data_IF_257633871742
#
_entry.id   IF_257633871742
#
_cell.length_a   1.000
_cell.length_b   1.000
_cell.length_c   1.000
_cell.angle_alpha   90.00
_cell.angle_beta   90.00
_cell.angle_gamma   90.00
#
_symmetry.space_group_name_H-M   'P 1'
#
loop_
_entity.id
_entity.type
_entity.pdbx_description
1 polymer ?
#
# COMPACT_ATOMS: atom_id res chain seq x y z
N UNK A 1 -12.35 -11.93 -13.92
CA UNK A 1 -12.14 -11.67 -12.44
C UNK A 1 -10.46 -10.98 -12.41
N UNK A 2 -9.70 -11.56 -13.37
CA UNK A 2 -8.45 -10.63 -13.66
C UNK A 2 -8.55 -9.16 -14.10
N UNK A 3 -9.79 -8.87 -14.22
CA UNK A 3 -9.39 -7.80 -15.52
C UNK A 3 -10.37 -6.58 -14.64
N UNK A 4 -10.75 -7.10 -13.73
CA UNK A 4 -11.59 -5.98 -12.64
C UNK A 4 -10.35 -5.81 -11.70
N UNK A 5 -8.85 -6.36 -11.14
CA UNK A 5 -7.98 -5.88 -10.24
C UNK A 5 -7.16 -5.77 -11.11
N UNK A 6 -6.87 -5.46 -12.78
CA UNK A 6 -6.04 -4.69 -13.71
C UNK A 6 -6.36 -3.56 -14.09
N UNK A 7 -7.97 -3.68 -14.32
CA UNK A 7 -8.31 -1.56 -14.35
C UNK A 7 -8.35 -1.07 -12.99
N UNK A 8 -8.35 -1.45 -12.00
CA UNK A 8 -7.95 -1.09 -10.53
C UNK A 8 -6.50 -0.41 -10.27
N UNK A 9 -5.39 -1.29 -10.83
CA UNK A 9 -4.15 -0.81 -10.79
C UNK A 9 -4.00 -0.06 -11.29
N UNK A 10 -4.22 -0.01 -13.14
CA UNK A 10 -4.15 1.04 -13.78
C UNK A 10 -4.77 2.54 -13.47
N UNK A 11 -6.02 2.45 -13.24
CA UNK A 11 -6.58 3.54 -12.71
C UNK A 11 -5.92 4.53 -10.98
N UNK A 12 -5.71 3.39 -10.41
CA UNK A 12 -4.61 3.80 -9.45
C UNK A 12 -3.51 4.44 -9.47
N UNK A 13 -3.10 3.76 -10.63
CA UNK A 13 -1.47 4.36 -10.66
C UNK A 13 -1.41 5.70 -11.55
N UNK A 14 -2.84 6.52 -12.08
CA UNK A 14 -2.97 7.59 -12.34
C UNK A 14 -2.80 6.93 -14.19
N UNK A 15 -2.80 5.70 -14.68
CA UNK A 15 -2.36 5.55 -16.16
C UNK A 15 -3.42 4.99 -17.12
N UNK A 16 -4.86 5.92 -16.58
CA UNK A 16 -5.81 5.42 -16.80
C UNK A 16 -5.87 6.22 -18.34
N UNK A 17 -5.00 7.54 -18.54
CA UNK A 17 -4.88 8.45 -20.17
C UNK A 17 -4.01 7.39 -20.78
N UNK A 18 -3.25 6.55 -20.31
CA UNK A 18 -1.93 5.63 -20.77
C UNK A 18 -3.38 5.10 -22.65
N UNK A 19 -3.43 5.81 -23.65
CA UNK A 19 -3.24 4.88 -24.83
C UNK A 19 -3.51 3.59 -24.55
N UNK A 20 -4.76 2.84 -25.09
CA UNK A 20 -4.56 1.35 -24.79
C UNK A 20 -3.66 0.63 -25.13
N UNK A 21 -3.30 -0.13 -23.97
CA UNK A 21 -1.68 -0.59 -24.09
C UNK A 21 -2.13 -2.06 -24.92
N UNK A 22 -2.74 -1.84 -26.40
CA UNK A 22 -3.16 -2.48 -27.01
C UNK A 22 -1.98 -3.69 -27.77
N UNK A 23 -1.76 -4.73 -27.61
CA UNK A 23 -0.14 -5.44 -28.07
C UNK A 23 0.60 -6.07 -26.81
N UNK A 24 0.94 -5.17 -26.05
CA UNK A 24 1.43 -5.75 -24.72
C UNK A 24 0.77 -7.14 -24.02
N UNK A 25 1.57 -8.30 -24.11
CA UNK A 25 1.02 -9.46 -23.41
C UNK A 25 1.23 -9.48 -21.93
N UNK A 26 0.35 -10.01 -21.80
CA UNK A 26 0.13 -10.01 -20.06
C UNK A 26 1.58 -10.13 -19.29
N UNK A 27 2.52 -11.24 -19.96
CA UNK A 27 3.89 -10.83 -19.49
C UNK A 27 4.56 -9.85 -19.28
N UNK A 28 4.45 -8.93 -20.45
CA UNK A 28 5.38 -7.88 -20.70
C UNK A 28 4.71 -7.03 -19.46
N UNK A 29 3.36 -7.20 -19.51
CA UNK A 29 2.90 -6.19 -18.20
C UNK A 29 3.36 -6.16 -16.75
N UNK A 30 3.44 -7.47 -16.90
CA UNK A 30 3.72 -7.49 -15.18
C UNK A 30 5.41 -7.79 -14.94
N UNK A 31 6.01 -7.57 -16.27
CA UNK A 31 7.43 -7.57 -16.42
C UNK A 31 7.66 -5.86 -16.18
N UNK A 32 6.95 -4.62 -16.93
CA UNK A 32 6.59 -3.57 -16.73
C UNK A 32 6.11 -2.98 -15.00
N UNK A 33 5.67 -3.53 -14.44
CA UNK A 33 4.91 -3.36 -13.10
C UNK A 33 5.95 -3.84 -12.30
N UNK A 34 6.36 -5.05 -12.16
CA UNK A 34 7.74 -5.42 -11.37
C UNK A 34 8.91 -4.19 -11.59
N UNK A 35 9.11 -4.20 -13.27
CA UNK A 35 10.24 -3.12 -13.59
C UNK A 35 10.25 -1.96 -12.90
N UNK A 36 8.66 -1.21 -12.79
CA UNK A 36 8.47 -0.03 -12.48
C UNK A 36 8.64 -0.10 -10.76
N UNK A 37 8.15 -1.38 -10.54
CA UNK A 37 8.35 -1.25 -8.81
C UNK A 37 9.98 -1.29 -7.98
N UNK A 38 11.01 -1.71 -8.75
CA UNK A 38 12.15 -2.17 -8.96
C UNK A 38 13.05 -0.39 -8.97
N UNK A 39 12.47 -0.49 -9.92
CA UNK A 39 13.02 1.14 -10.47
C UNK A 39 12.87 2.59 -9.16
N UNK A 40 11.81 2.45 -8.61
CA UNK A 40 11.29 3.47 -7.68
C UNK A 40 11.71 3.39 -6.16
N UNK A 41 12.31 1.74 -6.10
CA UNK A 41 12.74 1.57 -4.77
C UNK A 41 14.26 1.95 -4.24
N UNK A 42 14.68 3.26 -5.32
CA UNK A 42 16.46 3.65 -5.46
C UNK A 42 16.31 5.25 -4.96
N UNK A 43 15.19 5.54 -4.68
CA UNK A 43 14.85 6.89 -4.89
C UNK A 43 14.99 7.46 -3.63
N UNK A 44 15.81 7.84 -2.51
CA UNK A 44 15.63 8.38 -1.10
C UNK A 44 15.21 9.79 -1.14
N UNK A 45 14.23 10.13 -0.23
CA UNK A 45 13.60 11.10 0.04
C UNK A 45 14.22 12.18 0.69
N UNK A 46 14.53 13.09 0.07
CA UNK A 46 15.50 14.36 0.56
C UNK A 46 14.67 15.39 0.97
N UNK A 47 13.76 16.16 2.29
CA UNK A 47 13.27 16.80 3.20
C UNK A 47 12.63 18.00 2.64
N UNK A 48 13.42 18.62 1.26
CA UNK A 48 13.98 19.84 1.27
C UNK A 48 13.47 20.39 0.20
N UNK A 49 12.04 20.09 -0.54
CA UNK A 49 11.70 20.64 -2.11
C UNK A 49 9.87 20.47 -1.85
N UNK A 50 10.01 21.86 -2.47
CA UNK A 50 8.10 21.47 -2.93
C UNK A 50 7.90 20.34 -3.77
N UNK A 51 7.68 19.20 -3.97
CA UNK A 51 8.23 18.12 -4.49
C UNK A 51 7.01 17.52 -5.52
N UNK A 52 6.36 18.43 -6.72
CA UNK A 52 5.88 17.79 -8.11
C UNK A 52 7.38 17.44 -8.44
N UNK A 53 7.88 15.79 -8.40
CA UNK A 53 8.52 14.82 -8.85
C UNK A 53 7.86 14.61 -10.06
N UNK A 54 8.40 14.98 -11.31
CA UNK A 54 7.98 13.98 -12.74
C UNK A 54 9.40 13.22 -12.93
N UNK A 55 8.67 11.45 -12.21
CA UNK A 55 9.67 10.74 -12.46
C UNK A 55 9.32 10.67 -14.27
N UNK A 56 10.26 10.29 -15.12
CA UNK A 56 10.28 10.71 -16.87
C UNK A 56 10.37 9.02 -16.74
N UNK A 57 9.84 8.15 -16.92
CA UNK A 57 10.70 6.41 -17.15
C UNK A 57 10.24 6.03 -18.69
N UNK A 58 11.30 6.23 -19.36
CA UNK A 58 10.84 5.97 -20.93
C UNK A 58 11.31 4.48 -21.29
N UNK A 59 9.57 3.98 -20.99
CA UNK A 59 9.29 2.64 -21.93
C UNK A 59 9.96 2.38 -23.42
N UNK A 60 10.74 1.05 -23.83
CA UNK A 60 11.21 1.09 -24.86
C UNK A 60 10.06 -0.36 -25.66
N UNK A 61 9.43 -0.20 -26.67
CA UNK A 61 8.48 -0.80 -27.14
C UNK A 61 9.50 -2.31 -27.63
N UNK A 62 9.03 -3.31 -27.44
CA UNK A 62 10.05 -4.46 -27.99
C UNK A 62 9.93 -4.77 -29.72
N UNK A 63 8.85 -4.63 -30.29
CA UNK A 63 8.43 -5.11 -31.30
C UNK A 63 9.12 -3.86 -32.23
N UNK A 64 8.68 -2.51 -32.24
CA UNK A 64 9.55 -1.63 -33.06
C UNK A 64 10.21 0.00 -32.44
N UNK A 65 11.09 -0.88 -31.25
CA UNK A 65 11.69 -0.20 -30.65
C UNK A 65 10.99 1.40 -30.09
N UNK A 66 10.10 1.59 -30.54
CA UNK A 66 10.14 3.14 -30.11
C UNK A 66 10.02 3.31 -28.88
N UNK A 67 10.09 4.64 -28.34
CA UNK A 67 10.22 4.75 -26.42
C UNK A 67 8.85 5.86 -26.47
N UNK A 68 8.42 5.08 -25.37
CA UNK A 68 7.42 6.09 -24.69
C UNK A 68 7.86 6.89 -23.22
N UNK A 69 7.86 8.30 -23.17
CA UNK A 69 7.88 8.54 -21.72
C UNK A 69 6.73 8.52 -20.66
N UNK A 70 6.64 8.11 -20.08
CA UNK A 70 5.92 8.10 -18.54
C UNK A 70 6.08 9.17 -17.74
N UNK A 71 5.43 9.71 -17.51
CA UNK A 71 5.32 10.85 -16.90
C UNK A 71 4.49 10.31 -15.57
N UNK A 72 5.12 10.16 -14.45
CA UNK A 72 4.08 9.96 -13.23
C UNK A 72 4.42 11.62 -12.34
N UNK A 73 3.25 12.13 -11.85
CA UNK A 73 3.06 12.89 -11.04
C UNK A 73 2.97 12.03 -9.63
N UNK A 74 3.14 12.17 -8.22
CA UNK A 74 3.20 12.13 -7.01
C UNK A 74 2.60 13.62 -6.51
N UNK A 75 0.86 13.22 -6.37
CA UNK A 75 0.95 13.92 -4.96
C UNK A 75 1.04 13.41 -3.59
N UNK A 76 2.58 13.69 -3.09
CA UNK A 76 2.35 14.16 -1.69
C UNK A 76 1.80 14.98 -1.31
N UNK A 77 0.24 15.53 -0.76
CA UNK A 77 0.15 15.93 0.35
C UNK A 77 0.63 16.23 1.88
N UNK A 78 1.23 17.23 2.33
CA UNK A 78 1.71 17.18 3.43
C UNK A 78 0.63 16.52 4.50
N UNK A 79 1.01 15.05 4.80
CA UNK A 79 -0.03 14.51 5.81
C UNK A 79 -0.70 15.49 6.99
N UNK A 80 -1.83 15.59 6.76
CA UNK A 80 -2.66 16.30 7.66
C UNK A 80 -2.77 14.99 9.00
N UNK A 81 -2.26 14.92 9.97
CA UNK A 81 -2.16 14.05 10.53
C UNK A 81 -4.11 13.32 10.81
N UNK A 82 -4.28 12.41 10.56
CA UNK A 82 -5.75 11.64 10.79
C UNK A 82 -6.02 12.53 12.32
N UNK A 83 -7.34 13.41 11.59
CA UNK A 83 -8.05 13.61 12.95
C UNK A 83 -8.66 11.77 13.48
N UNK A 84 -8.35 11.73 14.59
CA UNK A 84 -8.61 10.95 15.66
C UNK A 84 -10.36 10.75 15.69
N UNK A 85 -10.88 10.41 14.44
CA UNK A 85 -12.25 9.82 15.16
C UNK A 85 -12.45 9.15 15.88
N UNK A 86 -12.86 8.97 17.17
CA UNK A 86 -12.35 7.77 18.37
C UNK A 86 -13.25 6.40 17.69
N UNK A 87 -12.50 6.15 16.31
CA UNK A 87 -12.30 4.64 16.29
C UNK A 87 -12.08 3.52 17.32
N UNK A 88 -12.95 2.56 17.82
CA UNK A 88 -12.76 2.49 19.11
C UNK A 88 -11.22 1.46 18.56
N UNK A 89 -10.44 1.69 19.64
CA UNK A 89 -8.86 1.07 19.35
C UNK A 89 -8.83 -0.53 19.51
N UNK A 90 -9.82 -1.07 19.70
CA UNK A 90 -10.18 -2.43 19.70
C UNK A 90 -9.96 -3.33 18.40
N UNK A 91 -9.91 -2.40 17.62
CA UNK A 91 -10.24 -3.22 16.08
C UNK A 91 -9.26 -2.92 15.13
N UNK A 92 -8.51 -2.42 15.63
CA UNK A 92 -7.23 -1.80 14.47
C UNK A 92 -6.23 -2.98 13.96
N UNK A 93 -5.82 -3.36 12.64
CA UNK A 93 -5.17 -4.11 12.49
C UNK A 93 -5.87 -5.75 12.14
N UNK A 94 -7.47 -5.79 12.99
CA UNK A 94 -7.70 -7.12 12.66
C UNK A 94 -9.05 -7.42 11.56
N UNK A 95 -9.31 -5.80 10.96
CA UNK A 95 -10.19 -5.77 10.02
C UNK A 95 -9.40 -5.07 8.66
N UNK A 96 -10.29 -5.56 7.33
CA UNK A 96 -9.92 -4.99 6.32
C UNK A 96 -10.44 -3.63 6.15
N UNK A 97 -11.31 -2.91 7.42
CA UNK A 97 -11.84 -1.78 7.43
C UNK A 97 -10.96 -0.65 8.45
N UNK A 98 -10.40 -1.32 8.88
CA UNK A 98 -9.00 -0.71 9.77
C UNK A 98 -8.26 -1.13 10.18
N UNK A 99 -7.38 -1.41 8.73
CA UNK A 99 -5.72 -1.93 8.74
C UNK A 99 -5.05 -0.82 8.83
N UNK A 100 -3.70 -2.03 9.08
CA UNK A 100 -2.19 -1.39 9.95
C UNK A 100 -1.75 -0.89 8.15
N UNK A 101 -1.48 0.85 8.15
CA UNK A 101 -1.02 1.74 7.07
C UNK A 101 0.36 1.01 7.44
N UNK A 102 1.20 0.77 6.21
CA UNK A 102 2.41 0.93 5.47
C UNK A 102 3.14 1.22 4.77
N UNK A 103 3.68 1.95 5.03
CA UNK A 103 4.96 2.67 3.89
C UNK A 103 5.27 1.28 2.98
N UNK A 104 4.87 0.58 1.90
CA UNK A 104 5.75 -0.07 0.91
C UNK A 104 5.37 -1.50 1.56
N UNK A 105 5.82 -2.45 0.64
CA UNK A 105 5.67 -4.58 1.20
C UNK A 105 6.36 -4.42 2.52
N UNK A 106 7.91 -3.05 2.84
CA UNK A 106 8.89 -3.85 3.64
C UNK A 106 8.71 -3.00 4.90
N UNK A 107 7.36 -2.01 4.94
CA UNK A 107 6.66 -1.36 6.25
C UNK A 107 6.33 -2.40 6.78
N UNK A 108 5.35 -3.55 5.76
CA UNK A 108 4.78 -4.57 6.20
C UNK A 108 5.47 -5.83 7.06
N UNK A 109 6.30 -5.81 7.01
CA UNK A 109 7.58 -7.07 7.12
C UNK A 109 8.37 -6.17 8.33
N UNK A 110 8.52 -4.92 8.14
CA UNK A 110 9.14 -4.30 9.84
C UNK A 110 7.77 -4.18 10.66
N UNK A 111 6.83 -4.21 10.19
CA UNK A 111 5.71 -3.98 11.46
C UNK A 111 5.72 -5.06 12.08
N UNK A 112 5.87 -5.95 11.20
CA UNK A 112 5.13 -7.79 11.97
C UNK A 112 6.38 -7.94 12.81
N UNK A 113 7.89 -7.89 12.25
CA UNK A 113 8.97 -8.34 12.85
C UNK A 113 9.19 -7.21 14.19
N UNK A 114 8.53 -5.98 14.33
CA UNK A 114 8.49 -5.37 15.49
C UNK A 114 7.44 -5.94 16.46
N UNK A 115 6.27 -6.67 16.28
CA UNK A 115 5.60 -7.60 16.67
C UNK A 115 5.59 -8.42 17.72
N UNK A 116 5.63 -8.67 18.91
CA UNK A 116 5.74 -9.58 20.18
C UNK A 116 3.93 -10.11 20.08
N UNK A 117 3.58 -11.68 20.69
CA UNK A 117 2.94 -12.30 21.69
C UNK A 117 2.34 -11.34 22.61
N UNK A 118 1.63 -11.61 23.80
CA UNK A 118 1.58 -11.40 25.17
C UNK A 118 2.22 -12.09 25.82
N UNK A 119 3.34 -13.18 25.53
CA UNK A 119 4.04 -13.58 26.35
C UNK A 119 5.75 -13.57 25.58
N UNK A 120 5.93 -12.56 25.24
CA UNK A 120 6.77 -11.75 24.61
C UNK A 120 7.54 -12.44 23.45
N UNK A 121 7.16 -13.34 22.79
CA UNK A 121 7.64 -14.19 21.29
C UNK A 121 7.68 -13.38 20.41
N UNK A 122 8.69 -13.60 19.35
CA UNK A 122 8.41 -13.07 18.51
C UNK A 122 7.21 -13.51 17.36
N UNK A 123 6.28 -12.60 16.45
CA UNK A 123 5.89 -13.62 14.95
C UNK A 123 6.28 -13.92 13.55
N UNK A 124 6.17 -15.28 13.42
CA UNK A 124 6.27 -15.45 11.62
C UNK A 124 4.79 -14.95 11.12
N UNK A 125 5.33 -14.45 10.22
CA UNK A 125 3.88 -13.85 9.31
C UNK A 125 3.68 -14.48 8.10
N UNK A 126 2.65 -15.19 7.83
CA UNK A 126 2.34 -15.81 6.59
C UNK A 126 1.01 -15.11 5.60
N UNK A 127 1.45 -14.48 4.47
CA UNK A 127 0.88 -13.74 3.63
C UNK A 127 -0.33 -14.60 3.24
N UNK A 128 -1.50 -14.25 3.34
CA UNK A 128 -2.89 -15.44 3.02
C UNK A 128 -2.91 -14.84 1.41
N UNK A 129 -3.31 -13.65 1.10
CA UNK A 129 -3.18 -13.05 0.19
C UNK A 129 -4.29 -11.25 -0.46
N UNK A 130 -4.64 -10.75 -1.27
CA UNK A 130 -4.94 -9.25 -1.03
C UNK A 130 -6.28 -9.75 -1.43
N UNK A 131 -7.00 -8.57 -0.70
CA UNK A 131 -8.82 -8.67 -0.37
C UNK A 131 -9.42 -6.78 -0.85
N UNK A 132 -10.59 -6.29 -0.92
CA UNK A 132 -10.99 -5.44 -0.75
C UNK A 132 -10.87 -5.06 0.87
N UNK A 133 -10.81 -4.21 0.97
CA UNK A 133 -10.67 -3.14 2.44
C UNK A 133 -11.11 -1.59 2.57
N UNK A 134 -11.35 -0.86 3.34
CA UNK A 134 -11.63 0.07 3.55
C UNK A 134 -10.43 1.66 3.84
N UNK A 135 -10.27 2.20 3.12
CA UNK A 135 -9.15 2.98 3.28
C UNK A 135 -10.01 4.25 4.67
N UNK A 136 -8.66 4.36 5.64
CA UNK A 136 -8.62 5.26 6.67
C UNK A 136 -8.42 6.36 6.46
N UNK A 137 -8.11 6.65 5.17
CA UNK A 137 -7.17 8.03 4.95
C UNK A 137 -8.25 8.55 3.71
N UNK A 138 -9.15 9.15 3.95
CA UNK A 138 -9.95 9.73 3.40
C UNK A 138 -9.30 10.97 1.52
N UNK A 139 -8.70 11.33 2.18
CA UNK A 139 -8.04 12.48 1.60
C UNK A 139 -6.68 11.95 -0.14
N UNK A 140 -6.69 10.24 0.43
CA UNK A 140 -5.73 10.40 -0.85
C UNK A 140 -6.30 9.00 -1.51
N UNK A 141 -7.51 8.29 -1.24
CA UNK A 141 -8.32 7.59 -2.63
C UNK A 141 -9.23 8.34 -2.99
N UNK A 142 -10.41 9.40 -2.34
CA UNK A 142 -11.27 9.93 -2.37
C UNK A 142 -11.18 10.95 -3.56
N UNK A 143 -10.97 11.12 -4.70
CA UNK A 143 -10.96 12.54 -5.49
C UNK A 143 -11.63 13.48 -4.95
N UNK A 144 -10.62 14.72 -4.39
CA UNK A 144 -11.17 16.22 -4.03
C UNK A 144 -12.54 16.56 -4.41
N UNK A 145 -13.09 16.08 -5.81
CA UNK A 145 -14.17 16.39 -6.38
C UNK A 145 -15.32 15.45 -5.94
N UNK A 146 -15.11 14.13 -5.71
CA UNK A 146 -16.51 13.38 -5.32
C UNK A 146 -17.72 14.13 -4.81
N UNK A 147 -18.70 14.32 -5.21
CA UNK A 147 -19.60 15.04 -4.52
C UNK A 147 -19.76 13.78 -3.13
N UNK A 148 -20.60 14.44 -2.09
CA UNK A 148 -20.32 13.90 -0.79
C UNK A 148 -21.00 12.21 -0.63
N UNK A 149 -21.89 12.15 -2.03
CA UNK A 149 -22.82 10.76 -2.07
C UNK A 149 -21.55 9.41 -3.20
N UNK A 150 -20.74 9.78 -3.79
CA UNK A 150 -19.74 8.97 -4.03
C UNK A 150 -18.93 8.11 -3.45
N UNK A 151 -19.69 6.88 -2.70
CA UNK A 151 -18.61 5.71 -2.00
C UNK A 151 -17.25 5.76 -2.79
N UNK A 152 -16.51 6.32 -1.73
CA UNK A 152 -14.97 5.99 -1.95
C UNK A 152 -14.58 4.54 -2.17
N UNK A 153 -14.11 4.48 -3.69
CA UNK A 153 -13.66 3.26 -4.14
C UNK A 153 -13.06 2.07 -3.00
N UNK A 154 -13.19 0.78 -2.78
CA UNK A 154 -12.53 -0.34 -2.14
C UNK A 154 -11.24 0.18 -2.53
N UNK A 155 -10.35 0.35 -1.12
CA UNK A 155 -9.01 0.13 -0.90
C UNK A 155 -8.57 -1.31 -0.88
N UNK A 156 -7.47 -1.67 -1.64
CA UNK A 156 -6.95 -3.22 -1.73
C UNK A 156 -5.61 -3.41 -0.07
N UNK A 157 -6.37 -4.45 0.56
CA UNK A 157 -5.03 -4.46 1.46
C UNK A 157 -4.77 -5.74 1.94
N UNK A 158 -3.70 -6.38 2.22
CA UNK A 158 -2.92 -7.64 2.37
C UNK A 158 -3.25 -8.25 4.14
N UNK A 159 -3.71 -9.60 3.70
CA UNK A 159 -4.22 -10.26 4.98
C UNK A 159 -3.03 -11.30 5.10
N UNK A 160 -2.81 -11.18 6.76
CA UNK A 160 -1.63 -12.12 6.99
C UNK A 160 -1.80 -13.01 8.18
N UNK A 161 -1.39 -14.20 8.16
CA UNK A 161 -1.69 -15.07 9.34
C UNK A 161 -0.58 -15.07 10.18
N UNK A 162 -0.52 -14.29 11.41
CA UNK A 162 0.73 -14.39 12.37
C UNK A 162 0.97 -15.67 13.33
N UNK A 163 1.73 -16.13 13.30
CA UNK A 163 1.95 -17.22 14.22
C UNK A 163 3.35 -17.23 15.49
N UNK A 164 2.81 -17.25 16.69
CA UNK A 164 4.12 -16.97 17.47
C UNK A 164 4.61 -18.26 17.65
N UNK A 165 6.44 -17.61 17.94
CA UNK A 165 7.52 -18.82 17.09
C UNK A 165 7.16 -19.77 18.86
N UNK A 166 6.69 -19.16 20.16
CA UNK A 166 6.12 -19.99 21.15
C UNK A 166 4.79 -20.72 20.73
N UNK A 167 4.38 -20.96 19.83
CA UNK A 167 3.06 -22.10 19.15
C UNK A 167 1.69 -20.81 20.42
N UNK A 168 1.62 -20.56 20.95
CA UNK A 168 1.00 -19.99 22.27
C UNK A 168 -0.02 -18.97 21.69
N UNK A 169 -0.07 -18.53 20.40
CA UNK A 169 -0.56 -17.10 19.98
C UNK A 169 -0.86 -17.25 18.02
N UNK A 170 -1.68 -17.42 17.96
CA UNK A 170 -2.25 -16.92 16.40
C UNK A 170 -3.70 -15.87 16.44
N UNK A 171 -3.12 -15.08 15.17
CA UNK A 171 -4.05 -13.78 15.11
C UNK A 171 -3.51 -13.75 13.50
N UNK A 172 -5.00 -13.11 12.93
CA UNK A 172 -5.00 -12.38 11.59
C UNK A 172 -4.84 -11.43 11.99
N UNK A 173 -3.98 -10.18 10.60
CA UNK A 173 -3.67 -8.91 10.28
C UNK A 173 -4.35 -8.33 9.24
N UNK A 174 -4.16 -7.07 9.40
CA UNK A 174 -4.67 -6.64 7.63
C UNK A 174 -3.22 -5.72 7.57
N UNK A 175 -3.27 -5.39 6.35
CA UNK A 175 -1.97 -4.17 6.18
C UNK A 175 -2.59 -3.23 4.62
N UNK A 176 -2.37 -2.42 4.64
CA UNK A 176 -2.53 -1.53 3.44
C UNK A 176 -1.02 -0.57 3.31
N UNK A 177 -0.22 -1.80 2.68
CA UNK A 177 1.17 -1.14 1.88
C UNK A 177 0.86 0.51 0.80
N UNK A 178 -0.23 0.96 0.71
CA UNK A 178 -0.40 1.57 -0.33
C UNK A 178 -0.66 3.03 0.29
N UNK A 179 -0.52 3.58 1.55
CA UNK A 179 -0.75 4.05 2.38
C UNK A 179 0.44 4.29 3.33
N UNK A 180 0.72 5.59 3.22
CA UNK A 180 2.13 5.84 4.09
C UNK A 180 1.38 5.80 6.07
N UNK A 181 2.20 5.08 6.38
CA UNK A 181 2.42 4.91 7.88
C UNK A 181 2.25 6.21 8.31
N UNK A 182 1.54 6.45 9.88
CA UNK A 182 2.59 7.48 10.82
C UNK A 182 3.06 6.32 11.48
N UNK A 183 4.25 7.19 12.15
CA UNK A 183 5.56 6.68 12.96
C UNK A 183 4.53 6.83 14.35
N UNK A 184 3.54 7.02 14.73
CA UNK A 184 2.67 6.79 15.71
C UNK A 184 1.45 5.82 15.92
N UNK A 185 1.88 5.17 14.74
CA UNK A 185 0.45 4.43 14.40
C UNK A 185 0.45 3.25 16.18
N UNK A 186 -0.98 2.74 16.30
CA UNK A 186 -1.32 2.07 17.58
C UNK A 186 -0.50 0.68 17.09
N UNK A 187 -0.57 -0.12 18.55
CA UNK A 187 -0.50 -1.43 18.38
C UNK A 187 -1.50 -2.30 18.22
N UNK A 188 -2.34 -3.01 17.87
CA UNK A 188 -3.24 -3.88 17.60
C UNK A 188 -3.38 -4.61 18.94
N UNK A 189 -4.95 -4.69 19.50
CA UNK A 189 -5.09 -4.70 20.70
C UNK A 189 -4.61 -6.42 21.03
N UNK A 190 -4.37 -6.29 22.31
CA UNK A 190 -3.47 -7.54 22.96
C UNK A 190 -2.57 -7.57 22.27
N UNK A 191 -1.45 -7.39 21.11
CA UNK A 191 0.02 -7.58 21.09
C UNK A 191 0.90 -6.56 21.51
N UNK A 192 1.99 -6.86 21.81
CA UNK A 192 2.97 -5.62 21.67
C UNK A 192 3.43 -5.56 20.84
N UNK A 193 4.32 -3.81 20.99
CA UNK A 193 5.14 -3.84 19.55
C UNK A 193 6.74 -3.41 20.27
N UNK A 194 7.64 -3.68 19.73
CA UNK A 194 9.27 -3.06 20.57
C UNK A 194 9.46 -2.55 19.02
N UNK A 195 9.82 -1.24 19.62
CA UNK A 195 10.92 -0.18 19.10
C UNK A 195 12.10 -0.93 18.75
N UNK A 196 12.65 -0.41 17.51
CA UNK A 196 14.12 -0.86 17.32
C UNK A 196 14.62 0.58 17.99
N UNK A 197 15.13 0.65 19.50
CA UNK A 197 15.77 1.18 20.06
C UNK A 197 17.39 1.12 19.75
#
# INVERSE_FOLDING_TARGET
MLDRGFRQIIAWRGLSHVAPLEGLGLEDLYLLMEVTHFQLQNMSCDESLEMLRLATIRLRHRMDGRTFPLIYRFHCEPGFPPTASGAIAETFGYTPDNPILCDDPMGEIEFINSLRCPNGHPFRGFRIGSMDGHCTCPNTHCPPLSTETELCPPCIVDRYELRCLGGEHTCELFFDMYHPGSASQSTPSGLIRVSDD
#
